data_IF_045961495458
#
_entry.id   IF_045961495458
#
_cell.length_a   1.000
_cell.length_b   1.000
_cell.length_c   1.000
_cell.angle_alpha   90.00
_cell.angle_beta   90.00
_cell.angle_gamma   90.00
#
_symmetry.space_group_name_H-M   'P 1'
#
loop_
_entity.id
_entity.type
_entity.pdbx_description
1 polymer ?
#
# COMPACT_ATOMS: atom_id res chain seq x y z
N UNK A 1 9.22 -12.35 13.56
CA UNK A 1 8.02 -12.82 13.13
C UNK A 1 7.47 -12.58 11.77
N UNK A 2 6.94 -13.36 10.88
CA UNK A 2 6.50 -13.52 10.15
C UNK A 2 5.29 -13.33 9.50
N UNK A 3 4.56 -13.09 8.64
CA UNK A 3 2.98 -13.03 8.69
C UNK A 3 2.85 -13.47 6.80
N UNK A 4 2.01 -14.85 6.89
CA UNK A 4 1.58 -15.20 5.29
C UNK A 4 0.44 -15.70 5.24
N UNK A 5 -0.47 -15.18 4.68
CA UNK A 5 -1.76 -15.36 4.31
C UNK A 5 -2.18 -15.30 2.82
N UNK A 6 -3.02 -16.42 2.59
CA UNK A 6 -3.50 -16.68 1.19
C UNK A 6 -5.14 -16.82 1.63
N UNK A 7 -6.23 -15.82 1.00
CA UNK A 7 -7.59 -15.79 1.00
C UNK A 7 -8.16 -15.45 -0.20
N UNK A 8 -9.45 -16.08 -0.17
CA UNK A 8 -10.26 -15.70 -1.67
C UNK A 8 -11.48 -15.24 -1.41
N UNK A 9 -11.77 -15.19 -0.53
CA UNK A 9 -13.19 -14.72 -0.27
C UNK A 9 -13.16 -13.47 0.72
N UNK A 10 -12.49 -13.54 2.14
CA UNK A 10 -12.03 -13.27 3.25
C UNK A 10 -11.63 -11.46 3.61
N UNK A 11 -12.66 -10.69 3.77
CA UNK A 11 -11.99 -9.63 4.07
C UNK A 11 -10.54 -9.69 5.22
N UNK A 12 -9.40 -8.84 5.10
CA UNK A 12 -8.50 -9.00 5.94
C UNK A 12 -8.02 -8.04 6.05
N UNK A 13 -7.85 -7.96 8.11
CA UNK A 13 -8.03 -6.87 8.87
C UNK A 13 -6.34 -6.98 9.78
N UNK A 14 -5.26 -6.04 9.77
CA UNK A 14 -4.10 -6.31 10.29
C UNK A 14 -4.88 -4.80 10.84
N UNK A 15 -4.55 -4.93 12.34
CA UNK A 15 -4.82 -4.01 13.50
C UNK A 15 -3.55 -3.67 14.59
N UNK A 16 -3.00 -2.89 14.80
CA UNK A 16 -1.77 -3.14 15.83
C UNK A 16 -0.80 -3.81 15.56
N UNK A 17 -0.85 -4.36 14.39
CA UNK A 17 0.29 -5.18 14.17
C UNK A 17 1.58 -4.97 14.26
N UNK A 18 3.02 -6.09 14.61
CA UNK A 18 4.07 -5.80 14.20
C UNK A 18 4.37 -6.98 13.69
N UNK A 19 5.14 -6.91 12.60
CA UNK A 19 5.92 -8.29 11.55
C UNK A 19 6.92 -7.72 11.19
N UNK A 20 8.31 -8.75 11.07
CA UNK A 20 9.44 -8.32 9.89
C UNK A 20 9.29 -8.35 8.54
N UNK A 21 8.21 -9.72 8.15
CA UNK A 21 7.41 -9.77 7.07
C UNK A 21 6.51 -9.83 6.85
N UNK A 22 5.54 -9.34 5.86
CA UNK A 22 4.67 -10.23 5.48
C UNK A 22 4.03 -10.14 4.22
N UNK A 23 3.37 -10.88 3.70
CA UNK A 23 3.29 -11.07 2.30
C UNK A 23 0.97 -11.91 2.91
N UNK A 24 0.44 -10.54 1.97
CA UNK A 24 -1.32 -11.20 1.88
C UNK A 24 -1.50 -11.16 0.06
N UNK A 25 -2.17 -12.43 0.25
CA UNK A 25 -2.63 -12.39 -0.91
C UNK A 25 -4.25 -12.85 -1.12
N UNK A 26 -4.98 -12.15 -1.68
CA UNK A 26 -6.48 -12.84 -1.87
C UNK A 26 -6.87 -12.78 -3.41
N UNK A 27 -7.96 -13.20 -3.53
CA UNK A 27 -8.41 -13.04 -5.14
C UNK A 27 -9.68 -12.07 -4.64
N UNK A 28 -10.66 -11.68 -3.94
CA UNK A 28 -11.91 -10.84 -3.68
C UNK A 28 -12.22 -10.13 -2.35
N UNK A 29 -10.95 -10.42 -1.50
CA UNK A 29 -11.17 -9.51 -0.30
C UNK A 29 -10.50 -8.12 -0.17
N UNK A 30 -11.04 -7.44 0.43
CA UNK A 30 -10.27 -6.21 1.05
C UNK A 30 -9.71 -6.69 1.90
N UNK A 31 -8.54 -5.80 1.51
CA UNK A 31 -7.12 -5.91 2.59
C UNK A 31 -7.44 -4.25 3.45
N UNK A 32 -7.22 -4.48 4.50
CA UNK A 32 -7.44 -3.03 5.79
C UNK A 32 -6.19 -3.60 6.42
N UNK A 33 -5.36 -2.37 6.63
CA UNK A 33 -4.36 -2.33 7.69
C UNK A 33 -4.18 -1.05 8.74
N UNK A 34 -4.04 -1.11 9.51
CA UNK A 34 -3.68 0.36 10.44
C UNK A 34 -3.07 0.21 11.64
N UNK A 35 -2.37 0.83 11.74
CA UNK A 35 -1.16 0.78 12.18
C UNK A 35 -0.34 -0.64 12.75
N UNK A 36 0.12 -0.37 11.39
CA UNK A 36 0.74 -1.63 10.84
C UNK A 36 2.52 -1.49 10.75
N UNK A 37 3.32 -2.25 11.74
CA UNK A 37 4.42 -1.79 11.73
C UNK A 37 5.39 -2.99 10.59
N UNK A 38 5.72 -2.93 9.87
CA UNK A 38 6.86 -4.01 9.40
C UNK A 38 8.50 -3.57 8.69
N UNK A 39 8.89 -4.33 8.69
CA UNK A 39 10.30 -4.34 7.96
C UNK A 39 10.24 -4.80 6.12
N UNK A 40 9.72 -5.48 5.78
CA UNK A 40 9.21 -5.63 4.34
C UNK A 40 7.99 -6.35 3.84
N UNK A 41 7.15 -6.01 3.02
CA UNK A 41 5.85 -6.26 2.95
C UNK A 41 5.25 -6.41 1.68
N UNK A 42 4.21 -7.13 1.11
CA UNK A 42 3.93 -7.37 -0.21
C UNK A 42 2.52 -7.65 0.12
N UNK A 43 1.14 -6.82 -0.34
CA UNK A 43 -0.12 -7.17 -0.36
C UNK A 43 -0.95 -7.24 -1.45
N UNK A 44 -1.23 -8.14 -1.88
CA UNK A 44 -2.28 -8.24 -3.43
C UNK A 44 -3.88 -8.80 -2.88
N UNK A 45 -4.28 -7.71 -3.84
CA UNK A 45 -5.70 -8.68 -3.85
C UNK A 45 -6.06 -8.28 -5.41
N UNK A 46 -6.99 -9.37 -6.09
CA UNK A 46 -7.43 -9.36 -7.44
C UNK A 46 -8.62 -8.57 -7.74
N UNK A 47 -9.43 -8.60 -7.02
CA UNK A 47 -10.78 -7.56 -6.90
C UNK A 47 -11.22 -7.02 -5.79
N UNK A 48 -10.13 -6.82 -4.80
CA UNK A 48 -10.68 -6.25 -3.68
C UNK A 48 -9.92 -4.93 -4.01
N UNK A 49 -10.60 -3.69 -2.83
CA UNK A 49 -9.43 -2.38 -2.16
C UNK A 49 -8.67 -2.99 -1.05
N UNK A 50 -7.32 -2.12 -1.28
CA UNK A 50 -6.51 -1.79 -0.27
C UNK A 50 -6.56 -0.78 0.20
N UNK A 51 -6.51 -0.43 1.67
CA UNK A 51 -6.39 0.16 2.49
C UNK A 51 -5.63 0.51 4.16
N UNK A 52 -4.53 1.26 3.86
CA UNK A 52 -3.37 1.43 4.23
C UNK A 52 -3.29 2.64 5.10
N UNK A 53 -3.19 2.61 6.38
CA UNK A 53 -3.16 3.73 7.61
C UNK A 53 -2.43 3.78 8.47
N UNK A 54 -1.48 4.37 8.55
CA UNK A 54 -0.36 4.24 9.26
C UNK A 54 0.52 3.10 9.16
N UNK A 55 0.40 2.29 7.79
CA UNK A 55 1.13 1.37 7.42
C UNK A 55 2.74 2.18 7.55
N UNK A 56 3.89 1.50 8.46
CA UNK A 56 4.99 1.55 8.65
C UNK A 56 6.10 1.05 8.70
N UNK A 57 6.92 1.15 7.43
CA UNK A 57 8.33 0.32 7.21
C UNK A 57 9.09 0.59 6.51
N UNK A 58 10.26 -0.39 5.63
CA UNK A 58 11.22 0.33 4.67
C UNK A 58 10.81 0.17 3.16
N UNK A 59 9.72 -1.22 2.77
CA UNK A 59 9.54 -1.45 1.82
C UNK A 59 8.43 -2.25 1.87
N UNK A 60 7.25 -1.34 0.89
CA UNK A 60 5.82 -2.07 0.79
C UNK A 60 5.35 -1.96 -0.99
N UNK A 61 4.80 -2.93 -1.38
CA UNK A 61 4.01 -3.35 -2.67
C UNK A 61 2.82 -3.72 -2.20
N UNK A 62 2.38 -2.81 -2.55
CA UNK A 62 0.41 -2.52 -2.19
C UNK A 62 0.34 -2.95 -3.82
N UNK A 63 -0.90 -3.85 -4.40
CA UNK A 63 -1.65 -3.83 -5.67
C UNK A 63 -2.55 -4.36 -5.61
N UNK A 64 -3.76 -4.20 -7.05
CA UNK A 64 -4.96 -4.60 -6.91
C UNK A 64 -5.06 -4.55 -8.34
N UNK A 65 -5.95 -5.71 -8.83
CA UNK A 65 -6.04 -5.51 -10.60
C UNK A 65 -7.72 -4.99 -11.18
N UNK A 66 -8.26 -4.90 -10.01
CA UNK A 66 -9.94 -4.62 -10.39
C UNK A 66 -10.38 -3.81 -8.86
N UNK A 67 -9.68 -2.78 -8.68
CA UNK A 67 -9.87 -1.95 -7.05
C UNK A 67 -9.39 -0.87 -6.79
N UNK A 68 -9.31 -0.06 -5.98
CA UNK A 68 -8.89 0.85 -5.36
C UNK A 68 -7.79 0.63 -4.29
N UNK A 69 -6.74 1.82 -4.47
CA UNK A 69 -5.94 1.73 -3.42
C UNK A 69 -5.45 3.02 -2.41
N UNK A 70 -6.02 3.22 -0.98
CA UNK A 70 -6.16 4.51 -0.37
C UNK A 70 -5.12 4.17 0.32
N UNK A 71 -4.17 5.45 0.42
CA UNK A 71 -3.47 5.26 1.61
C UNK A 71 -2.87 6.79 2.46
N UNK A 72 -3.17 6.78 3.66
CA UNK A 72 -2.61 7.67 4.63
C UNK A 72 -1.31 7.28 5.04
N UNK A 73 -0.60 8.54 5.33
CA UNK A 73 1.20 8.22 5.56
C UNK A 73 1.14 9.88 6.73
N UNK A 74 0.67 9.47 7.88
CA UNK A 74 1.20 10.83 8.98
C UNK A 74 2.33 10.49 9.96
N UNK A 75 3.37 9.53 9.25
CA UNK A 75 4.66 9.35 10.21
C UNK A 75 5.83 9.09 9.22
N UNK A 76 7.23 9.45 9.60
CA UNK A 76 8.07 9.19 9.08
C UNK A 76 8.49 7.66 9.43
N UNK A 77 8.75 7.21 8.19
CA UNK A 77 10.10 6.11 8.49
C UNK A 77 10.88 5.90 7.48
N UNK A 78 11.63 4.94 7.20
CA UNK A 78 12.55 4.45 5.93
C UNK A 78 11.77 4.20 4.38
N UNK A 79 10.66 4.92 4.20
CA UNK A 79 10.02 4.43 2.98
C UNK A 79 9.84 4.37 1.86
N UNK A 80 9.79 3.15 1.03
CA UNK A 80 9.77 3.29 -0.51
C UNK A 80 8.90 2.25 -0.75
N UNK A 81 7.52 2.94 -0.76
CA UNK A 81 6.44 2.39 -1.26
C UNK A 81 5.81 2.00 -2.61
N UNK A 82 5.49 1.13 -2.97
CA UNK A 82 4.98 0.88 -5.09
C UNK A 82 3.02 0.69 -4.84
N UNK A 83 2.61 1.57 -4.81
CA UNK A 83 1.21 1.50 -4.99
C UNK A 83 1.14 1.04 -6.34
N UNK A 84 0.16 0.18 -6.80
CA UNK A 84 -0.06 -0.43 -8.40
C UNK A 84 -1.65 -0.65 -8.31
N UNK A 85 -2.46 0.35 -9.50
CA UNK A 85 -3.44 -0.99 -9.35
C UNK A 85 -3.68 -1.13 -11.12
N UNK A 86 -4.46 -1.55 -11.75
CA UNK A 86 -5.05 -2.00 -13.28
C UNK A 86 -6.09 -0.86 -13.64
N UNK A 87 -7.23 -1.56 -12.94
CA UNK A 87 -8.67 -0.96 -13.37
C UNK A 87 -8.96 0.06 -11.53
N UNK A 88 -8.45 0.52 -11.42
CA UNK A 88 -9.23 1.59 -10.31
C UNK A 88 -7.99 2.84 -10.01
N UNK A 89 -8.78 3.28 -8.57
CA UNK A 89 -8.04 4.77 -8.34
C UNK A 89 -6.85 4.41 -7.29
N UNK A 90 -5.78 5.09 -7.08
CA UNK A 90 -5.27 5.37 -5.73
C UNK A 90 -5.21 6.78 -5.37
N UNK A 91 -5.66 7.05 -4.05
CA UNK A 91 -5.75 7.66 -3.54
C UNK A 91 -4.98 7.87 -2.20
N UNK A 92 -3.90 8.84 -2.47
CA UNK A 92 -2.36 9.36 -0.88
C UNK A 92 -3.10 10.24 -0.66
N UNK A 93 -2.84 10.39 0.58
CA UNK A 93 -2.71 11.22 2.20
C UNK A 93 -1.18 11.56 2.87
N UNK A 94 -0.86 12.23 2.74
CA UNK A 94 0.84 12.39 2.89
C UNK A 94 1.09 13.08 3.51
N UNK A 95 2.07 13.37 4.38
CA UNK A 95 3.00 14.86 4.79
C UNK A 95 3.55 15.27 3.81
N UNK A 96 3.75 16.84 3.56
CA UNK A 96 4.25 17.57 2.66
C UNK A 96 5.57 17.20 2.29
N UNK A 97 6.72 16.56 3.36
CA UNK A 97 8.09 16.39 2.92
C UNK A 97 8.24 14.34 2.40
N UNK A 98 6.84 14.25 2.38
CA UNK A 98 6.88 12.50 1.06
C UNK A 98 7.10 12.71 0.32
N UNK A 99 7.80 12.30 -0.88
CA UNK A 99 7.66 12.19 -2.22
C UNK A 99 6.66 11.44 -2.80
N UNK A 100 5.91 11.88 -3.26
CA UNK A 100 5.04 11.63 -4.15
C UNK A 100 5.42 11.14 -5.96
N UNK A 101 5.36 9.87 -6.52
CA UNK A 101 6.03 9.55 -7.92
C UNK A 101 5.28 8.65 -8.70
N UNK A 102 4.39 9.54 -9.15
CA UNK A 102 3.30 8.63 -10.91
C UNK A 102 4.28 8.16 -11.70
N UNK A 103 4.66 6.91 -11.99
CA UNK A 103 5.79 6.54 -12.48
C UNK A 103 6.53 7.49 -13.56
N UNK A 104 7.68 7.64 -13.69
CA UNK A 104 8.66 7.94 -14.11
C UNK A 104 9.84 7.16 -13.79
N UNK A 105 10.85 5.75 -15.11
CA UNK A 105 11.37 5.55 -14.62
C UNK A 105 13.33 6.28 -14.20
N UNK A 106 12.96 6.93 -12.82
CA UNK A 106 13.81 7.50 -12.28
C UNK A 106 14.21 6.64 -10.47
N UNK A 107 15.04 5.94 -10.51
CA UNK A 107 14.91 5.80 -9.04
C UNK A 107 15.34 7.16 -7.91
N UNK A 108 14.29 7.29 -6.81
CA UNK A 108 14.56 8.26 -5.98
C UNK A 108 14.94 7.43 -4.31
N UNK A 109 15.53 8.14 -3.65
CA UNK A 109 16.16 7.90 -2.16
C UNK A 109 14.69 7.98 -1.36
N UNK A 110 14.33 6.93 -0.74
CA UNK A 110 13.46 7.25 0.50
C UNK A 110 13.69 8.75 1.45
N UNK A 111 12.18 8.91 2.23
CA UNK A 111 11.40 8.35 1.47
C UNK A 111 10.15 8.87 0.30
N UNK A 112 9.88 7.72 -0.11
CA UNK A 112 8.98 7.99 -1.64
C UNK A 112 7.80 7.40 -2.25
N UNK A 113 7.48 7.39 -2.41
CA UNK A 113 5.70 6.59 -2.87
C UNK A 113 5.61 6.63 -4.30
N UNK A 114 5.80 5.40 -5.24
CA UNK A 114 5.65 5.40 -6.35
C UNK A 114 3.97 4.79 -6.37
N UNK A 115 3.87 5.53 -7.35
CA UNK A 115 1.75 5.18 -8.03
C UNK A 115 1.81 5.04 -9.41
N UNK A 116 1.21 4.03 -9.63
CA UNK A 116 0.98 3.76 -11.15
C UNK A 116 -0.83 3.06 -11.10
N UNK A 117 -1.17 3.93 -11.91
CA UNK A 117 -2.32 3.24 -12.48
C UNK A 117 -2.72 3.28 -14.13
N UNK A 118 -3.49 2.03 -14.73
CA UNK A 118 -3.53 1.84 -16.15
C UNK A 118 -4.74 2.44 -16.48
N UNK A 119 -6.03 2.30 -15.97
CA UNK A 119 -7.03 2.56 -16.42
C UNK A 119 -7.71 3.17 -14.72
N UNK A 120 -7.48 4.39 -14.47
CA UNK A 120 -8.09 5.14 -13.47
C UNK A 120 -7.28 6.53 -13.31
N UNK A 121 -7.54 7.10 -11.81
CA UNK A 121 -6.62 8.32 -11.66
C UNK A 121 -5.71 7.97 -10.40
N UNK A 122 -4.76 9.33 -9.85
CA UNK A 122 -4.06 9.30 -8.87
C UNK A 122 -4.45 10.54 -8.15
N UNK A 123 -4.82 10.77 -7.46
CA UNK A 123 -5.35 11.56 -6.47
C UNK A 123 -4.24 11.91 -5.17
N UNK A 124 -3.69 12.94 -4.67
CA UNK A 124 -2.55 13.26 -3.94
C UNK A 124 -3.07 14.48 -3.56
N UNK A 125 -3.44 13.90 -1.88
CA UNK A 125 -3.78 14.59 -0.88
C UNK A 125 -2.85 15.21 0.06
N UNK A 126 -2.33 16.60 1.04
CA UNK A 126 -1.32 16.51 1.90
C UNK A 126 -1.79 16.77 3.21
N UNK A 127 -1.48 16.47 3.95
CA UNK A 127 -2.28 16.51 5.70
C UNK A 127 -1.19 17.29 6.60
#
# INVERSE_FOLDING_TARGET
MSIYLNDINGNVMLINTNTSVIKLNSVNGNIKAEDFYFFHGLIKTLNGNIELKNAIGNYLKASTTNGNIFMIVNKYFNLTYYLNTRNGDIEITALPSIRIVTYSGVTHPPPVIHVNTTNGNVDVNTI
#
